data_IF_987576343242
#
_entry.id   IF_987576343242
#
_cell.length_a   1.000
_cell.length_b   1.000
_cell.length_c   1.000
_cell.angle_alpha   90.00
_cell.angle_beta   90.00
_cell.angle_gamma   90.00
#
_symmetry.space_group_name_H-M   'P 1'
#
loop_
_entity.id
_entity.type
_entity.pdbx_description
1 polymer ?
#
# COMPACT_ATOMS: atom_id res chain seq x y z
N UNK A 1 -2.62 -2.10 -0.30
CA UNK A 1 -2.06 -0.49 0.06
C UNK A 1 -2.99 0.18 -0.85
N UNK A 2 -3.17 1.66 -0.42
CA UNK A 2 -3.96 2.58 -0.77
C UNK A 2 -3.16 4.09 -1.04
N UNK A 3 -3.35 4.38 -2.10
CA UNK A 3 -3.13 6.11 -2.31
C UNK A 3 -3.33 6.91 -1.68
N UNK A 4 -2.46 7.70 -0.96
CA UNK A 4 -3.27 8.73 -0.11
C UNK A 4 -3.74 10.17 -0.90
N UNK A 5 -4.83 10.24 -0.02
CA UNK A 5 -5.54 11.46 -0.56
C UNK A 5 -6.29 11.56 -1.97
N UNK A 6 -6.61 10.06 -2.73
CA UNK A 6 -7.06 10.07 -3.81
C UNK A 6 -8.14 10.98 -4.11
N UNK A 7 -9.29 11.14 -2.76
CA UNK A 7 -10.18 11.86 -3.03
C UNK A 7 -9.67 13.73 -3.70
N UNK A 8 -8.97 13.67 -3.04
CA UNK A 8 -8.54 15.54 -2.66
C UNK A 8 -7.66 15.11 -4.45
N UNK A 9 -6.77 14.57 -5.23
CA UNK A 9 -6.29 14.50 -5.99
C UNK A 9 -7.72 14.74 -7.15
N UNK A 10 -8.85 14.19 -7.30
CA UNK A 10 -9.80 14.03 -8.08
C UNK A 10 -10.20 15.60 -7.97
N UNK A 11 -10.47 15.97 -6.27
CA UNK A 11 -11.58 17.36 -6.36
C UNK A 11 -11.12 18.26 -6.60
N UNK A 12 -9.34 18.15 -6.61
CA UNK A 12 -8.29 19.68 -7.30
C UNK A 12 -8.05 19.92 -8.71
N UNK A 13 -7.63 18.49 -8.99
CA UNK A 13 -7.16 18.19 -10.60
C UNK A 13 -8.05 17.47 -11.56
N UNK A 14 -9.01 16.93 -11.09
CA UNK A 14 -10.01 16.53 -11.68
C UNK A 14 -9.61 15.31 -11.82
N UNK A 15 -10.65 13.94 -12.39
CA UNK A 15 -10.89 12.66 -12.71
C UNK A 15 -10.17 12.31 -13.96
N UNK A 16 -9.62 13.04 -14.91
CA UNK A 16 -8.94 12.69 -15.29
C UNK A 16 -7.36 12.50 -15.01
N UNK A 17 -6.95 13.59 -14.24
CA UNK A 17 -5.54 13.52 -13.93
C UNK A 17 -5.68 12.34 -12.49
N UNK A 18 -6.64 12.02 -11.96
CA UNK A 18 -7.29 11.05 -10.83
C UNK A 18 -6.72 9.49 -11.46
N UNK A 19 -7.06 9.54 -12.31
CA UNK A 19 -7.19 8.31 -13.05
C UNK A 19 -5.33 8.13 -13.83
N UNK A 20 -4.83 9.06 -14.27
CA UNK A 20 -3.57 9.11 -14.90
C UNK A 20 -2.97 8.63 -13.30
N UNK A 21 -3.19 9.26 -12.24
CA UNK A 21 -2.14 8.78 -11.23
C UNK A 21 -2.41 7.64 -10.57
N UNK A 22 -3.59 6.51 -11.01
CA UNK A 22 -3.88 6.01 -10.77
C UNK A 22 -3.25 4.20 -11.81
N UNK A 23 -3.22 4.86 -12.78
CA UNK A 23 -2.43 4.40 -14.09
C UNK A 23 -0.80 3.97 -14.14
N UNK A 24 -0.38 5.60 -13.49
CA UNK A 24 1.18 5.79 -13.22
C UNK A 24 1.71 4.83 -11.63
N UNK A 25 0.94 4.55 -10.69
CA UNK A 25 0.91 3.91 -9.92
C UNK A 25 0.49 2.38 -10.08
N UNK A 26 -0.46 1.68 -10.66
CA UNK A 26 -0.54 0.56 -11.48
C UNK A 26 1.16 0.08 -12.10
N UNK A 27 1.43 0.96 -13.35
CA UNK A 27 2.49 0.62 -13.85
C UNK A 27 3.84 0.76 -13.08
N UNK A 28 3.82 1.06 -12.15
CA UNK A 28 4.91 1.53 -11.40
C UNK A 28 5.02 -0.13 -10.38
N UNK A 29 3.84 -0.33 -9.83
CA UNK A 29 4.20 -2.04 -9.43
C UNK A 29 3.89 -3.13 -10.02
N UNK A 30 3.76 -2.99 -11.01
CA UNK A 30 4.45 -3.85 -12.71
C UNK A 30 5.31 -3.59 -12.71
N UNK A 31 6.28 -2.41 -12.86
CA UNK A 31 7.66 -2.48 -13.00
C UNK A 31 8.64 -2.66 -12.16
N UNK A 32 7.94 -2.78 -10.42
CA UNK A 32 8.80 -2.89 -9.25
C UNK A 32 8.68 -4.57 -9.08
N UNK A 33 7.79 -4.98 -8.80
CA UNK A 33 7.45 -6.40 -8.52
C UNK A 33 7.78 -7.65 -9.22
N UNK A 34 8.10 -8.62 -8.80
CA UNK A 34 8.86 -9.49 -9.80
C UNK A 34 7.48 -10.48 -10.58
N UNK A 35 7.83 -10.65 -11.57
CA UNK A 35 6.88 -11.59 -12.56
C UNK A 35 6.09 -12.66 -11.55
N UNK A 36 7.08 -13.14 -10.58
CA UNK A 36 6.36 -14.55 -9.44
C UNK A 36 5.28 -13.70 -8.40
N UNK A 37 5.37 -12.81 -8.30
CA UNK A 37 5.10 -11.74 -7.72
C UNK A 37 3.00 -11.71 -7.91
N UNK A 38 1.96 -11.13 -7.15
CA UNK A 38 0.66 -11.00 -7.53
C UNK A 38 0.42 -9.94 -7.04
N UNK A 39 -0.37 -9.33 -8.10
CA UNK A 39 -0.94 -7.68 -8.12
C UNK A 39 -2.14 -7.90 -8.42
N UNK A 40 -3.12 -7.15 -7.73
CA UNK A 40 -4.48 -6.84 -7.84
C UNK A 40 -4.77 -5.74 -7.55
N UNK A 41 -5.78 -4.96 -8.58
CA UNK A 41 -6.83 -4.24 -7.52
C UNK A 41 -8.17 -4.43 -7.53
N UNK A 42 -8.11 -4.15 -5.57
CA UNK A 42 -9.35 -4.70 -5.26
C UNK A 42 -10.50 -3.76 -4.64
N UNK A 43 -10.17 -2.33 -5.06
CA UNK A 43 -11.29 -1.79 -5.65
C UNK A 43 -10.62 -0.06 -5.93
N UNK A 44 -11.28 1.02 -6.52
CA UNK A 44 -10.52 2.71 -6.49
C UNK A 44 -9.53 2.60 -6.55
N UNK A 45 -8.58 3.05 -5.01
CA UNK A 45 -7.10 3.67 -4.99
C UNK A 45 -6.78 1.91 -4.17
N UNK A 46 -6.90 1.04 -3.89
CA UNK A 46 -6.75 0.25 -3.19
C UNK A 46 -6.19 -1.59 -4.45
N UNK A 47 -4.87 -1.23 -4.01
CA UNK A 47 -4.17 -2.41 -4.37
C UNK A 47 -3.60 -3.38 -3.40
N UNK A 48 -3.46 -4.48 -3.78
CA UNK A 48 -2.86 -5.81 -3.08
C UNK A 48 -1.61 -6.55 -3.59
N UNK A 49 -0.73 -6.76 -2.88
CA UNK A 49 0.58 -6.95 -3.67
C UNK A 49 0.62 -8.85 -2.53
N UNK A 50 0.88 -9.85 -3.36
CA UNK A 50 1.33 -11.05 -2.80
C UNK A 50 2.79 -11.33 -3.37
N UNK A 51 3.88 -11.30 -2.47
CA UNK A 51 5.14 -11.23 -2.82
C UNK A 51 5.73 -12.99 -2.26
N UNK A 52 6.28 -13.27 -3.03
CA UNK A 52 6.71 -14.54 -2.69
C UNK A 52 7.90 -14.81 -2.66
N UNK A 53 8.19 -15.55 -1.83
CA UNK A 53 9.75 -16.36 -1.26
C UNK A 53 10.55 -14.87 -1.00
N UNK A 54 9.52 -14.21 0.08
CA UNK A 54 10.17 -12.76 1.17
C UNK A 54 11.00 -13.93 2.06
N UNK A 55 11.97 -13.52 2.50
CA UNK A 55 13.09 -13.71 3.67
C UNK A 55 12.44 -13.61 4.85
N UNK A 56 11.88 -11.88 4.96
CA UNK A 56 11.52 -11.88 6.47
C UNK A 56 11.16 -11.13 6.22
N UNK A 57 10.34 -10.16 7.71
CA UNK A 57 9.84 -8.94 7.76
C UNK A 57 10.97 -7.52 7.14
N UNK A 58 11.24 -7.66 7.93
CA UNK A 58 12.01 -6.09 7.77
C UNK A 58 12.62 -6.35 5.85
N UNK A 59 12.95 -7.64 5.07
CA UNK A 59 13.29 -7.51 4.05
C UNK A 59 11.61 -7.12 3.46
N UNK A 60 10.39 -7.57 3.54
CA UNK A 60 9.46 -7.05 2.93
C UNK A 60 9.25 -5.31 2.99
N UNK A 61 9.97 -4.98 4.04
CA UNK A 61 9.64 -3.95 4.45
C UNK A 61 10.38 -2.71 3.96
N UNK A 62 11.44 -3.08 3.56
CA UNK A 62 12.57 -2.16 2.56
C UNK A 62 12.35 -1.87 1.42
N UNK A 63 11.90 -3.18 1.08
CA UNK A 63 10.85 -3.27 -0.49
C UNK A 63 10.06 -1.87 -0.39
N UNK A 64 9.07 -2.08 0.47
CA UNK A 64 8.06 -1.26 0.72
C UNK A 64 8.30 0.43 0.67
N UNK A 65 9.18 0.21 1.19
CA UNK A 65 9.92 1.74 1.45
C UNK A 65 10.48 2.25 0.64
N UNK A 66 11.44 1.23 -0.21
CA UNK A 66 11.76 1.53 -2.02
C UNK A 66 10.60 1.68 -2.79
N UNK A 67 9.65 1.20 -2.50
CA UNK A 67 8.28 1.48 -3.49
C UNK A 67 7.54 3.10 -3.46
N UNK A 68 7.52 3.27 -1.99
CA UNK A 68 6.90 4.57 -1.59
C UNK A 68 8.22 5.41 -1.98
N UNK A 69 9.26 5.16 -1.94
CA UNK A 69 10.42 6.30 -2.55
C UNK A 69 10.23 6.63 -3.83
N UNK A 70 9.97 5.59 -4.96
CA UNK A 70 9.84 5.43 -6.10
C UNK A 70 8.39 6.18 -6.61
N UNK A 71 7.43 5.83 -5.75
CA UNK A 71 6.06 6.34 -6.12
C UNK A 71 5.94 8.12 -6.16
N UNK A 72 6.83 8.81 -4.73
CA UNK A 72 7.13 10.23 -4.55
C UNK A 72 8.11 10.73 -5.78
N UNK A 73 8.39 10.04 -6.57
CA UNK A 73 9.86 10.59 -7.55
C UNK A 73 8.83 11.10 -9.05
N UNK A 74 7.55 10.42 -8.96
CA UNK A 74 6.67 10.23 -10.21
C UNK A 74 5.79 11.19 -10.55
N UNK A 75 6.66 12.14 -11.52
CA UNK A 75 5.49 12.96 -12.59
C UNK A 75 3.93 12.81 -12.74
N UNK A 76 2.77 12.97 -12.44
CA UNK A 76 1.54 12.82 -13.01
C UNK A 76 0.93 14.11 -13.11
N UNK A 77 0.55 14.53 -14.46
CA UNK A 77 0.02 15.53 -15.54
C UNK A 77 0.60 16.41 -14.80
N UNK A 78 -0.51 17.71 -14.39
CA UNK A 78 0.03 18.46 -14.04
C UNK A 78 0.06 18.93 -12.40
N UNK A 79 -0.33 17.48 -11.53
CA UNK A 79 -0.14 17.51 -9.91
C UNK A 79 1.23 18.40 -10.06
N UNK A 80 0.93 19.07 -8.45
CA UNK A 80 2.41 20.55 -7.95
C UNK A 80 2.84 19.22 -6.79
N UNK A 81 2.29 18.15 -6.01
CA UNK A 81 2.56 17.69 -5.14
C UNK A 81 2.78 15.88 -5.79
N UNK A 82 3.85 15.54 -4.96
CA UNK A 82 4.39 14.07 -5.28
C UNK A 82 3.04 13.44 -4.82
N UNK A 83 3.03 11.81 -5.51
CA UNK A 83 1.80 11.20 -4.41
C UNK A 83 2.53 10.23 -3.62
N UNK A 84 1.94 10.03 -2.79
CA UNK A 84 2.35 8.59 -2.20
C UNK A 84 1.20 7.79 -1.30
N UNK A 85 1.46 6.70 -0.49
CA UNK A 85 0.63 5.59 -0.29
C UNK A 85 0.85 4.75 1.04
N UNK A 86 0.07 4.50 1.60
CA UNK A 86 0.08 4.00 3.08
C UNK A 86 0.34 2.47 2.72
N UNK A 87 0.86 1.54 3.30
CA UNK A 87 0.89 -0.18 3.45
C UNK A 87 0.77 -0.61 4.49
N UNK A 88 0.45 -1.27 4.63
CA UNK A 88 -0.25 -2.34 5.50
C UNK A 88 0.40 -4.07 5.23
N UNK A 89 1.13 -4.25 5.86
CA UNK A 89 1.96 -5.52 5.02
C UNK A 89 1.32 -6.50 6.53
N UNK A 90 1.43 -7.73 5.99
CA UNK A 90 1.56 -9.03 6.75
C UNK A 90 2.39 -10.12 6.31
N UNK A 91 2.71 -10.84 7.23
CA UNK A 91 3.87 -12.56 7.02
C UNK A 91 3.02 -13.41 6.93
N UNK A 92 3.07 -14.38 5.67
CA UNK A 92 2.65 -15.36 5.54
C UNK A 92 3.62 -16.94 5.44
N UNK A 93 3.36 -17.63 6.22
CA UNK A 93 2.18 -18.36 7.43
C UNK A 93 2.14 -18.06 8.73
N UNK A 94 3.11 -16.91 8.78
CA UNK A 94 3.20 -16.95 10.56
C UNK A 94 1.99 -16.23 10.70
N UNK A 95 1.28 -15.48 10.46
CA UNK A 95 0.05 -14.79 10.65
C UNK A 95 -0.81 -14.94 9.84
N UNK A 96 -1.29 -16.32 9.29
CA UNK A 96 -2.63 -16.54 8.43
C UNK A 96 -1.74 -17.45 7.35
N UNK A 97 -2.86 -18.62 7.11
CA UNK A 97 -2.76 -19.05 6.12
C UNK A 97 -3.54 -18.90 4.57
N UNK A 98 -4.94 -18.27 4.99
CA UNK A 98 -5.70 -18.13 3.75
C UNK A 98 -5.81 -16.40 3.40
N UNK A 99 -6.60 -16.39 2.65
CA UNK A 99 -6.42 -14.88 1.56
C UNK A 99 -7.65 -13.69 2.80
N UNK A 100 -8.53 -14.47 3.26
CA UNK A 100 -9.31 -13.28 4.48
C UNK A 100 -8.70 -13.15 5.11
N UNK A 101 -7.45 -13.62 5.94
CA UNK A 101 -7.34 -13.44 7.65
C UNK A 101 -6.25 -12.57 6.84
N UNK A 102 -5.23 -12.85 6.06
CA UNK A 102 -3.95 -12.06 6.01
C UNK A 102 -4.51 -10.74 5.22
N UNK A 103 -5.73 -10.77 4.35
CA UNK A 103 -6.07 -9.32 4.12
C UNK A 103 -6.47 -8.69 5.28
N UNK A 104 -7.70 -8.90 5.85
CA UNK A 104 -8.33 -8.17 7.42
C UNK A 104 -7.21 -7.95 8.31
N UNK A 105 -5.72 -8.91 8.10
CA UNK A 105 -4.68 -8.10 9.28
C UNK A 105 -3.63 -7.12 8.73
N UNK A 106 -3.73 -7.27 7.02
CA UNK A 106 -2.89 -6.15 6.10
C UNK A 106 -4.03 -4.80 6.42
N UNK A 107 -4.86 -5.04 6.02
CA UNK A 107 -5.84 -3.89 6.53
C UNK A 107 -6.02 -2.61 7.50
N UNK A 108 -6.14 -3.86 8.72
CA UNK A 108 -5.58 -3.27 10.09
C UNK A 108 -4.47 -2.72 9.88
N UNK A 109 -3.04 -3.03 9.65
CA UNK A 109 -2.31 -2.40 9.70
C UNK A 109 -2.24 -1.10 8.63
N UNK A 110 -2.94 -1.36 7.47
CA UNK A 110 -2.67 0.22 6.43
C UNK A 110 -3.39 0.86 6.90
N UNK A 111 -4.47 0.54 8.08
CA UNK A 111 -5.49 1.56 8.87
C UNK A 111 -4.25 2.74 10.05
N UNK A 112 -3.22 1.62 10.81
CA UNK A 112 -1.86 2.14 11.50
C UNK A 112 -1.31 3.21 10.66
N UNK A 113 -1.23 2.70 9.85
CA UNK A 113 -0.30 3.39 8.19
C UNK A 113 -1.07 4.97 8.04
N UNK A 114 -2.21 4.40 8.17
CA UNK A 114 -3.15 6.18 7.57
C UNK A 114 -2.83 7.19 8.91
N UNK A 115 -3.63 6.83 10.42
CA UNK A 115 -3.52 7.11 11.45
C UNK A 115 -2.27 7.45 11.80
N UNK A 116 -0.93 7.09 11.56
CA UNK A 116 0.47 7.63 11.95
C UNK A 116 1.07 8.73 10.90
N UNK A 117 0.03 9.28 10.13
CA UNK A 117 0.89 10.26 9.28
C UNK A 117 0.52 9.94 7.73
N UNK A 118 0.26 8.52 7.47
CA UNK A 118 0.23 8.40 6.14
C UNK A 118 1.71 8.19 5.33
N UNK A 119 1.97 7.78 4.23
CA UNK A 119 3.10 7.72 3.30
C UNK A 119 4.50 6.70 3.83
N UNK A 120 3.90 5.74 4.05
CA UNK A 120 4.46 4.90 5.31
C UNK A 120 4.13 2.99 5.00
N UNK A 121 4.88 2.44 5.28
CA UNK A 121 4.55 1.34 5.69
C UNK A 121 4.26 0.69 7.50
N UNK A 122 3.59 0.07 7.50
CA UNK A 122 3.10 -0.65 8.98
C UNK A 122 2.90 -2.22 8.56
N UNK A 123 3.87 -3.21 9.25
CA UNK A 123 4.17 -4.59 9.48
C UNK A 123 3.00 -4.65 10.45
N UNK A 124 2.18 -5.63 10.38
CA UNK A 124 0.85 -6.21 11.32
C UNK A 124 1.85 -7.14 12.49
N UNK A 125 1.02 -6.75 13.68
CA UNK A 125 1.92 -7.47 14.76
C UNK A 125 0.92 -7.40 15.71
N UNK A 126 0.48 -8.56 16.43
CA UNK A 126 -0.73 -8.97 17.35
C UNK A 126 -0.60 -7.82 18.29
N UNK A 127 0.37 -7.32 18.91
CA UNK A 127 0.33 -6.35 20.01
C UNK A 127 -0.42 -5.12 19.22
N UNK A 128 -0.82 -4.89 17.93
CA UNK A 128 -2.17 -3.74 17.55
C UNK A 128 -3.72 -4.67 17.64
N UNK A 129 -3.78 -5.41 18.20
CA UNK A 129 -5.28 -5.76 17.99
C UNK A 129 -5.47 -5.82 19.56
N UNK A 130 -4.28 -5.89 20.35
CA UNK A 130 -5.05 -5.66 22.02
C UNK A 130 -5.41 -4.27 22.33
N UNK A 131 -4.28 -3.21 21.52
CA UNK A 131 -4.91 -1.37 21.61
C UNK A 131 -6.07 -1.31 21.30
N UNK A 132 -6.88 -2.30 20.41
CA UNK A 132 -8.22 -1.84 19.63
C UNK A 132 -9.44 -1.93 20.39
N UNK A 133 -9.11 -3.06 21.40
CA UNK A 133 -10.28 -3.65 22.38
C UNK A 133 -10.03 -2.11 23.46
N UNK A 134 -9.21 -1.66 23.57
CA UNK A 134 -9.36 -0.72 24.72
C UNK A 134 -9.51 1.13 24.28
N UNK A 135 -9.58 0.91 22.76
CA UNK A 135 -10.49 1.99 22.60
C UNK A 135 -11.76 1.91 22.15
#
# INVERSE_FOLDING_TARGET
MDMDCFKQINDKYGHATGDQALEAFGSLLQSYFRQSDILGRVGGDEFVVFMKHVKNAENASTRAKELLTKLHSLAVGNMERPMSASIGLVMAPDEGDCYMELYQKADHALYQAKKRGKNQCVIFSREMNAKQAEE
#
